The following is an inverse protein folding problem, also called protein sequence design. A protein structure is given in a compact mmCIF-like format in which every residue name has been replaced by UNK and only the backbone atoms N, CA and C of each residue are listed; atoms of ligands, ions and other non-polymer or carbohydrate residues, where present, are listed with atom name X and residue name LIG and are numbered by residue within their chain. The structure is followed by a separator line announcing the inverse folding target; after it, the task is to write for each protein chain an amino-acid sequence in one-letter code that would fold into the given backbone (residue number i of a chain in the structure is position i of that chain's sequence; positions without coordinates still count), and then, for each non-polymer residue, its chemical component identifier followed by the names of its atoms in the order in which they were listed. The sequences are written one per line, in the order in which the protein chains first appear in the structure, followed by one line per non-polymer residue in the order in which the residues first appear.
data_IF_146848372325
#
_entry.id   IF_146848372325
#
_cell.length_a   1.000
_cell.length_b   1.000
_cell.length_c   1.000
_cell.angle_alpha   90.00
_cell.angle_beta   90.00
_cell.angle_gamma   90.00
#
_symmetry.space_group_name_H-M   'P 1'
#
loop_
_entity.id
_entity.type
_entity.pdbx_description
1 polymer ?
#
# COMPACT_ATOMS: atom_id res chain seq x y z
N UNK A 1 -59.17 -13.30 81.97
CA UNK A 1 -59.03 -13.45 83.12
C UNK A 1 -57.57 -13.50 83.57
N UNK A 2 -57.23 -12.78 84.04
CA UNK A 2 -55.84 -12.95 84.75
C UNK A 2 -54.61 -12.82 84.28
N UNK A 3 -53.91 -11.46 84.22
CA UNK A 3 -52.36 -10.95 83.81
C UNK A 3 -51.14 -11.99 84.78
N UNK A 4 -50.44 -11.75 84.51
CA UNK A 4 -49.20 -11.74 84.89
C UNK A 4 -48.08 -11.45 84.15
N UNK A 5 -47.37 -10.40 84.84
CA UNK A 5 -46.24 -9.69 84.58
C UNK A 5 -44.80 -10.78 84.60
N UNK A 6 -43.95 -10.67 84.02
CA UNK A 6 -43.00 -10.92 84.31
C UNK A 6 -41.64 -9.89 83.84
N UNK A 7 -41.13 -9.43 85.15
CA UNK A 7 -39.88 -8.66 85.03
C UNK A 7 -38.74 -9.08 84.03
N UNK A 8 -37.57 -8.99 82.80
CA UNK A 8 -36.61 -9.63 83.26
C UNK A 8 -35.45 -8.73 82.43
N UNK A 9 -34.39 -8.86 83.43
CA UNK A 9 -33.17 -7.48 83.59
C UNK A 9 -32.64 -7.71 82.17
N UNK A 10 -31.93 -6.88 81.86
CA UNK A 10 -30.81 -6.37 80.60
C UNK A 10 -29.90 -6.82 81.44
N UNK A 11 -28.93 -7.38 80.85
CA UNK A 11 -27.43 -7.18 80.88
C UNK A 11 -26.62 -6.33 79.51
N UNK A 12 -26.07 -5.12 80.34
CA UNK A 12 -24.79 -4.59 79.98
C UNK A 12 -23.95 -5.41 78.93
N UNK A 13 -23.77 -5.45 77.30
CA UNK A 13 -22.70 -5.66 77.08
C UNK A 13 -21.99 -4.42 76.46
N UNK A 14 -20.45 -4.49 76.65
CA UNK A 14 -19.84 -3.46 76.53
C UNK A 14 -19.30 -3.94 74.97
N UNK A 15 -19.50 -2.91 73.93
CA UNK A 15 -18.89 -3.18 72.71
C UNK A 15 -17.84 -2.34 72.42
N UNK A 16 -16.62 -3.52 72.59
CA UNK A 16 -15.07 -3.13 72.50
C UNK A 16 -15.08 -2.76 70.43
N UNK A 17 -14.96 -1.44 70.46
CA UNK A 17 -14.72 -1.45 69.16
C UNK A 17 -13.29 -1.25 68.54
N UNK A 18 -13.13 -2.63 68.24
CA UNK A 18 -11.89 -2.63 67.20
C UNK A 18 -12.01 -1.70 65.94
N UNK A 19 -11.02 -0.88 66.02
CA UNK A 19 -10.50 0.28 65.23
C UNK A 19 -10.26 -0.95 63.90
N UNK A 20 -10.30 -0.90 62.88
CA UNK A 20 -9.58 -0.96 61.77
C UNK A 20 -8.68 -0.51 61.39
N UNK A 21 -7.42 -0.92 60.68
CA UNK A 21 -6.79 0.38 60.07
C UNK A 21 -6.98 0.60 58.76
N UNK A 22 -6.46 2.03 58.91
CA UNK A 22 -6.70 2.51 57.77
C UNK A 22 -6.44 1.91 56.09
N UNK A 23 -6.42 1.58 54.54
CA UNK A 23 -5.95 1.45 53.64
C UNK A 23 -4.76 2.30 53.25
N UNK A 24 -3.80 1.13 53.52
CA UNK A 24 -2.27 1.74 52.78
C UNK A 24 -2.80 2.67 50.99
N UNK A 25 -2.34 3.75 51.05
CA UNK A 25 -2.02 4.62 49.69
C UNK A 25 -1.72 3.41 48.79
N UNK A 26 -2.44 3.01 47.62
CA UNK A 26 -2.16 2.84 46.47
C UNK A 26 -0.85 3.32 46.30
N UNK A 27 0.25 2.03 45.54
CA UNK A 27 1.73 2.54 45.08
C UNK A 27 1.14 2.65 43.84
N UNK A 28 1.83 4.08 43.30
CA UNK A 28 1.96 4.31 41.76
C UNK A 28 1.45 3.51 40.83
N UNK A 29 0.25 3.85 39.64
CA UNK A 29 0.93 2.68 38.90
C UNK A 29 1.87 2.75 37.91
N UNK A 30 2.57 1.71 37.63
CA UNK A 30 3.44 1.60 36.79
C UNK A 30 3.59 2.68 35.44
N UNK A 31 4.22 3.82 34.94
CA UNK A 31 4.06 4.76 34.32
C UNK A 31 3.88 3.96 33.23
N UNK A 32 3.04 3.78 31.95
CA UNK A 32 3.01 3.38 30.47
C UNK A 32 3.99 3.31 29.90
N UNK A 33 5.06 2.97 29.50
CA UNK A 33 6.60 3.07 28.79
C UNK A 33 6.15 4.12 27.82
N UNK A 34 6.84 5.14 27.83
CA UNK A 34 6.58 6.41 26.79
C UNK A 34 6.82 5.54 25.05
N UNK A 35 5.84 5.91 24.94
CA UNK A 35 5.76 5.68 23.17
C UNK A 35 6.98 5.51 22.63
N UNK A 36 7.58 5.04 22.09
CA UNK A 36 8.92 4.99 21.41
C UNK A 36 8.35 6.61 19.86
N UNK A 37 9.18 7.09 20.00
CA UNK A 37 9.02 8.40 19.27
C UNK A 37 8.71 7.97 17.24
N UNK A 38 7.65 7.65 17.27
CA UNK A 38 7.28 7.56 16.16
C UNK A 38 8.30 7.28 14.53
N UNK A 39 8.52 6.13 14.08
CA UNK A 39 9.57 6.12 13.27
C UNK A 39 9.29 6.69 11.73
N UNK A 40 10.08 8.02 11.87
CA UNK A 40 9.31 8.60 10.45
C UNK A 40 8.69 7.55 9.23
N UNK A 41 8.07 8.05 8.51
CA UNK A 41 7.46 7.70 7.46
C UNK A 41 8.33 7.90 6.10
N UNK A 42 8.63 6.61 5.64
CA UNK A 42 9.49 6.85 4.40
C UNK A 42 8.34 5.91 2.77
N UNK A 43 8.47 7.50 2.32
CA UNK A 43 7.76 7.14 0.76
C UNK A 43 8.33 6.49 -0.36
N UNK A 44 7.89 5.77 -0.75
CA UNK A 44 8.39 5.38 -2.50
C UNK A 44 7.03 6.16 -3.01
N UNK A 45 7.27 6.03 -4.68
CA UNK A 45 6.54 6.09 -5.51
C UNK A 45 6.44 5.98 -6.66
N UNK A 46 5.57 5.63 -7.64
CA UNK A 46 5.89 5.49 -9.18
C UNK A 46 5.59 6.92 -10.10
N UNK A 47 6.81 6.64 -10.89
CA UNK A 47 6.84 7.88 -11.70
C UNK A 47 6.03 7.11 -13.05
N UNK A 48 4.89 7.62 -13.57
CA UNK A 48 4.64 7.20 -15.05
C UNK A 48 4.91 7.57 -15.85
N UNK A 49 5.12 6.98 -17.25
CA UNK A 49 6.31 7.71 -18.09
C UNK A 49 5.31 8.56 -19.14
N UNK A 50 4.10 8.48 -19.34
CA UNK A 50 2.98 9.34 -19.97
C UNK A 50 2.60 10.42 -19.48
N UNK A 51 3.14 10.55 -18.46
CA UNK A 51 3.16 12.29 -17.24
C UNK A 51 4.54 12.26 -16.84
N UNK A 52 5.44 12.11 -17.39
CA UNK A 52 7.15 11.85 -17.22
C UNK A 52 7.92 13.46 -16.21
N UNK A 53 7.54 14.09 -17.62
CA UNK A 53 7.90 15.89 -16.88
C UNK A 53 7.32 16.25 -15.68
N UNK A 54 5.54 16.03 -15.63
CA UNK A 54 4.80 16.71 -14.41
C UNK A 54 5.73 15.70 -12.98
N UNK A 55 5.63 14.30 -13.55
CA UNK A 55 6.21 13.49 -12.18
C UNK A 55 7.44 13.72 -11.59
N UNK A 56 8.29 14.19 -12.29
CA UNK A 56 9.66 14.36 -12.49
C UNK A 56 9.90 15.22 -11.19
N UNK A 57 9.00 16.86 -11.81
CA UNK A 57 9.11 18.53 -10.70
C UNK A 57 8.71 17.91 -9.42
N UNK A 58 7.42 17.11 -10.03
CA UNK A 58 6.69 16.57 -8.95
C UNK A 58 7.61 15.92 -7.62
N UNK A 59 8.28 15.24 -7.90
CA UNK A 59 9.35 14.38 -7.18
C UNK A 59 10.22 14.98 -6.79
N UNK A 60 10.95 15.87 -7.57
CA UNK A 60 11.94 17.23 -6.97
C UNK A 60 11.37 17.76 -6.13
N UNK A 61 10.11 18.24 -5.90
CA UNK A 61 9.39 19.00 -5.26
C UNK A 61 9.27 18.85 -4.33
N UNK A 62 9.04 17.34 -3.72
CA UNK A 62 9.00 16.70 -2.03
C UNK A 62 9.77 15.51 -2.23
N UNK A 63 11.43 16.37 -3.33
CA UNK A 63 12.19 15.28 -2.38
C UNK A 63 13.01 14.64 -1.17
N UNK A 64 12.22 15.96 -0.24
CA UNK A 64 12.52 15.22 1.14
C UNK A 64 11.63 14.12 1.93
N UNK A 65 10.82 14.07 1.21
CA UNK A 65 9.78 13.01 1.49
C UNK A 65 9.76 11.61 0.82
N UNK A 66 10.54 11.89 -0.01
CA UNK A 66 11.05 10.26 -1.13
C UNK A 66 12.29 9.64 -0.56
N UNK A 67 12.33 8.71 -0.33
CA UNK A 67 12.94 7.32 -0.29
C UNK A 67 13.70 7.20 -1.57
N UNK A 68 12.34 6.46 -2.79
CA UNK A 68 12.81 5.90 -3.71
C UNK A 68 11.30 6.14 -4.52
N UNK A 69 11.92 6.67 -5.91
CA UNK A 69 11.26 7.02 -7.34
C UNK A 69 11.42 5.56 -7.95
N UNK A 70 9.94 5.04 -8.50
CA UNK A 70 10.28 4.03 -9.54
C UNK A 70 9.44 4.62 -10.77
N UNK A 71 10.50 4.96 -11.78
CA UNK A 71 9.93 5.01 -13.45
C UNK A 71 9.19 3.73 -13.85
N UNK A 72 8.05 3.99 -14.28
CA UNK A 72 7.25 2.56 -14.90
C UNK A 72 7.77 3.01 -16.08
N UNK A 73 9.08 2.30 -16.85
CA UNK A 73 9.53 2.44 -18.09
C UNK A 73 10.10 1.11 -18.89
N UNK A 74 10.01 0.07 -18.14
CA UNK A 74 10.42 -1.06 -18.96
C UNK A 74 8.96 -2.10 -18.75
N UNK A 75 8.88 -3.32 -20.32
CA UNK A 75 8.27 -3.95 -19.84
C UNK A 75 8.53 -5.19 -20.50
N UNK A 76 8.80 -6.48 -20.00
CA UNK A 76 9.90 -7.86 -20.29
C UNK A 76 8.35 -8.41 -21.19
N UNK A 77 9.10 -8.66 -22.43
CA UNK A 77 7.88 -8.88 -23.56
C UNK A 77 8.49 -10.47 -23.93
N UNK A 78 9.47 -11.22 -23.37
CA UNK A 78 10.24 -12.15 -23.26
C UNK A 78 11.08 -12.49 -21.63
N UNK A 79 11.50 -14.00 -21.94
CA UNK A 79 12.33 -14.05 -21.05
C UNK A 79 13.88 -13.22 -21.16
N UNK A 80 14.12 -12.81 -22.19
CA UNK A 80 15.59 -12.01 -22.53
C UNK A 80 15.36 -10.37 -23.00
N UNK A 81 14.14 -10.11 -23.69
CA UNK A 81 13.47 -8.35 -24.15
C UNK A 81 12.70 -7.90 -23.18
N UNK A 82 13.18 -6.68 -23.45
CA UNK A 82 12.22 -5.61 -23.22
C UNK A 82 11.93 -4.61 -23.67
N UNK A 83 10.95 -4.19 -23.65
CA UNK A 83 10.29 -2.52 -24.26
C UNK A 83 10.67 -1.79 -23.51
N UNK A 84 11.05 -0.52 -23.73
CA UNK A 84 11.21 0.87 -23.09
C UNK A 84 9.89 1.13 -23.38
N UNK A 85 9.52 2.00 -22.36
CA UNK A 85 8.15 3.12 -22.91
C UNK A 85 9.47 4.63 -23.52
N UNK A 86 8.32 5.41 -23.72
CA UNK A 86 9.03 6.92 -23.84
C UNK A 86 9.91 7.38 -22.88
N UNK A 87 10.55 8.03 -22.88
CA UNK A 87 11.43 8.86 -21.59
C UNK A 87 12.67 7.33 -20.34
N UNK A 88 12.38 6.25 -20.89
CA UNK A 88 13.38 5.23 -20.54
C UNK A 88 14.56 5.42 -20.62
N UNK A 89 15.20 5.80 -19.27
CA UNK A 89 16.87 5.78 -18.83
C UNK A 89 17.05 7.19 -19.08
N UNK A 90 16.09 8.13 -19.42
CA UNK A 90 16.33 9.67 -19.30
C UNK A 90 17.68 10.13 -18.24
N UNK A 91 18.74 10.40 -18.50
CA UNK A 91 19.44 10.73 -17.73
C UNK A 91 19.46 11.92 -17.12
N UNK A 92 18.43 12.92 -17.25
CA UNK A 92 18.10 14.55 -16.53
C UNK A 92 17.13 13.70 -15.37
N UNK A 93 16.54 12.61 -15.63
CA UNK A 93 15.84 12.21 -14.32
C UNK A 93 16.37 11.39 -13.50
N UNK A 94 16.82 10.42 -13.96
CA UNK A 94 17.81 9.63 -12.40
C UNK A 94 19.10 10.43 -12.12
N UNK A 95 20.00 11.29 -12.77
CA UNK A 95 20.59 12.20 -12.29
C UNK A 95 19.72 13.23 -10.86
N UNK A 96 19.15 14.05 -11.51
CA UNK A 96 18.39 14.72 -10.86
C UNK A 96 17.86 14.09 -9.45
N UNK A 97 16.69 12.66 -9.76
CA UNK A 97 16.34 12.11 -8.24
C UNK A 97 17.55 11.93 -7.70
N UNK A 98 18.64 11.39 -8.00
CA UNK A 98 19.73 11.31 -7.04
C UNK A 98 20.59 12.03 -6.62
N UNK A 99 20.80 13.25 -7.42
CA UNK A 99 21.33 14.48 -6.51
C UNK A 99 20.66 15.16 -6.02
N UNK A 100 19.12 14.80 -5.32
CA UNK A 100 17.98 15.39 -4.65
C UNK A 100 18.61 13.95 -3.40
N UNK A 101 18.63 12.53 -3.57
CA UNK A 101 19.12 11.98 -2.50
C UNK A 101 17.69 10.85 -2.77
N UNK A 102 17.35 10.60 -3.98
CA UNK A 102 16.34 9.76 -4.03
C UNK A 102 16.75 8.77 -4.81
N UNK A 103 16.61 7.33 -4.66
CA UNK A 103 16.75 6.44 -5.37
C UNK A 103 16.02 5.82 -5.88
N UNK A 104 16.54 5.88 -7.63
CA UNK A 104 16.10 5.06 -8.63
C UNK A 104 16.34 3.65 -9.18
N UNK A 105 14.81 3.40 -9.00
CA UNK A 105 14.29 1.66 -9.17
C UNK A 105 12.89 1.70 -10.09
N UNK A 106 13.65 1.38 -11.29
CA UNK A 106 12.60 1.55 -12.25
C UNK A 106 12.15 0.25 -12.26
N UNK A 107 10.70 0.38 -12.73
CA UNK A 107 9.42 -0.47 -13.01
C UNK A 107 9.90 -1.10 -13.81
N UNK A 108 9.58 -2.65 -13.61
CA UNK A 108 8.92 -3.81 -15.02
C UNK A 108 8.20 -4.33 -15.02
N UNK A 109 7.31 -3.67 -15.93
CA UNK A 109 5.81 -4.97 -16.16
C UNK A 109 6.22 -6.33 -16.69
N UNK A 110 5.36 -6.79 -17.11
CA UNK A 110 5.33 -7.94 -18.02
C UNK A 110 4.50 -7.99 -19.31
N UNK A 111 4.56 -8.17 -20.44
CA UNK A 111 3.64 -8.55 -21.44
C UNK A 111 2.84 -10.00 -21.33
N UNK A 112 3.98 -10.84 -21.41
CA UNK A 112 3.39 -12.46 -21.54
C UNK A 112 2.38 -13.04 -20.46
N UNK A 113 1.46 -13.51 -20.86
CA UNK A 113 -0.01 -14.06 -20.12
C UNK A 113 0.61 -14.92 -18.93
N UNK A 114 -0.60 -15.47 -18.20
CA UNK A 114 0.31 -16.76 -16.96
C UNK A 114 0.63 -17.63 -17.78
N UNK A 115 -0.11 -18.50 -18.95
CA UNK A 115 0.37 -19.88 -19.30
C UNK A 115 1.82 -19.42 -19.87
N UNK A 116 2.34 -18.50 -20.68
CA UNK A 116 3.65 -18.26 -20.99
C UNK A 116 4.53 -17.80 -19.84
N UNK A 117 3.96 -16.94 -18.76
CA UNK A 117 4.93 -17.13 -17.74
C UNK A 117 5.73 -18.29 -16.96
N UNK A 118 4.38 -19.03 -16.94
CA UNK A 118 4.36 -20.36 -16.66
C UNK A 118 5.60 -21.13 -17.11
N UNK A 119 5.24 -21.41 -18.46
CA UNK A 119 6.71 -21.84 -19.40
C UNK A 119 7.83 -21.39 -18.85
N UNK A 120 7.86 -20.14 -19.42
CA UNK A 120 9.07 -19.55 -18.89
C UNK A 120 9.90 -19.96 -17.03
N UNK A 121 8.94 -19.61 -16.34
CA UNK A 121 9.38 -19.27 -15.27
C UNK A 121 9.58 -20.60 -14.55
N UNK A 122 9.13 -21.45 -15.19
CA UNK A 122 9.33 -23.31 -14.53
C UNK A 122 10.62 -24.15 -15.51
N UNK A 123 10.70 -23.49 -16.50
CA UNK A 123 12.09 -23.91 -17.18
C UNK A 123 13.55 -23.16 -16.50
N UNK A 124 14.19 -23.45 -16.19
CA UNK A 124 15.74 -23.69 -15.71
C UNK A 124 15.86 -22.48 -16.30
N UNK A 125 16.39 -22.81 -17.71
CA UNK A 125 17.30 -22.13 -18.78
C UNK A 125 16.76 -20.59 -18.92
N UNK A 126 15.38 -20.45 -19.47
CA UNK A 126 14.66 -19.29 -19.42
C UNK A 126 14.21 -18.42 -18.72
N UNK A 127 14.02 -19.31 -17.24
CA UNK A 127 14.07 -18.18 -16.28
C UNK A 127 15.54 -17.77 -15.85
N UNK A 128 16.66 -18.27 -16.14
CA UNK A 128 18.22 -18.09 -15.98
C UNK A 128 18.44 -16.88 -16.67
N UNK A 129 17.95 -17.17 -18.00
CA UNK A 129 17.98 -16.11 -19.30
C UNK A 129 17.26 -15.08 -18.95
N UNK A 130 16.05 -14.73 -18.14
CA UNK A 130 15.51 -13.53 -17.59
C UNK A 130 16.14 -13.27 -16.25
N UNK A 131 16.83 -13.97 -15.42
CA UNK A 131 17.54 -13.58 -14.55
C UNK A 131 18.56 -12.09 -14.90
N UNK A 132 19.09 -12.64 -15.90
CA UNK A 132 20.29 -12.46 -16.78
C UNK A 132 20.08 -11.01 -17.14
N UNK A 133 18.63 -11.18 -18.11
CA UNK A 133 18.14 -10.08 -18.62
C UNK A 133 17.89 -8.76 -17.52
N UNK A 134 17.17 -9.29 -16.41
CA UNK A 134 16.94 -8.09 -15.39
C UNK A 134 18.01 -7.58 -15.06
N UNK A 135 19.19 -8.22 -14.64
CA UNK A 135 20.12 -7.66 -14.39
C UNK A 135 21.69 -6.85 -15.13
N UNK A 136 21.00 -7.16 -16.29
CA UNK A 136 21.56 -6.37 -17.65
C UNK A 136 21.08 -4.90 -17.72
N UNK A 137 19.66 -4.52 -17.60
CA UNK A 137 19.16 -4.07 -17.47
C UNK A 137 19.27 -3.00 -16.10
N UNK A 138 19.57 -3.95 -15.11
CA UNK A 138 19.43 -2.80 -14.05
C UNK A 138 20.82 -2.12 -13.70
N UNK A 139 22.25 -2.77 -14.45
CA UNK A 139 22.89 -2.33 -14.82
C UNK A 139 23.42 -1.29 -16.00
N UNK A 140 22.54 -1.23 -16.70
CA UNK A 140 22.24 -0.38 -18.27
C UNK A 140 22.60 0.83 -17.93
N UNK A 141 22.20 1.95 -16.57
CA UNK A 141 21.90 3.16 -16.32
C UNK A 141 22.62 3.04 -14.60
N UNK A 142 22.66 4.28 -13.92
CA UNK A 142 23.17 4.02 -13.05
C UNK A 142 21.75 4.05 -11.95
N UNK A 143 20.97 3.16 -12.11
CA UNK A 143 19.92 2.61 -10.77
C UNK A 143 20.30 2.34 -10.21
N UNK A 144 19.49 2.28 -8.44
CA UNK A 144 19.41 1.91 -7.25
C UNK A 144 19.17 0.64 -7.13
N UNK A 145 18.47 0.05 -8.24
CA UNK A 145 17.81 -1.45 -8.22
C UNK A 145 16.57 -1.56 -9.02
N UNK A 146 15.95 -2.51 -8.87
CA UNK A 146 14.29 -2.86 -10.07
C UNK A 146 12.97 -3.22 -8.69
N UNK A 147 12.38 -2.42 -9.55
CA UNK A 147 10.69 -3.20 -9.11
C UNK A 147 10.07 -3.70 -10.13
N UNK A 148 9.78 -5.08 -9.56
CA UNK A 148 8.96 -6.10 -10.74
C UNK A 148 7.37 -5.56 -9.95
N UNK A 149 6.87 -5.23 -11.62
CA UNK A 149 5.30 -4.82 -11.29
C UNK A 149 4.82 -6.17 -12.31
N UNK A 150 4.99 -7.65 -11.76
CA UNK A 150 4.27 -8.16 -12.80
C UNK A 150 2.55 -9.12 -11.99
N UNK A 151 1.98 -8.54 -13.37
CA UNK A 151 0.65 -8.82 -12.79
C UNK A 151 -0.53 -9.15 -13.77
N UNK A 152 0.14 -9.46 -15.20
CA UNK A 152 -1.18 -10.41 -16.24
C UNK A 152 -0.82 -11.71 -16.21
N UNK A 153 0.41 -12.08 -15.05
CA UNK A 153 0.35 -13.24 -14.53
C UNK A 153 -0.32 -14.32 -13.84
N UNK A 154 -1.39 -13.34 -13.12
CA UNK A 154 -2.11 -13.44 -11.87
C UNK A 154 -3.47 -13.66 -12.60
N UNK A 155 -3.79 -13.78 -14.14
CA UNK A 155 -5.27 -14.09 -14.72
C UNK A 155 -5.32 -15.14 -15.46
N UNK A 156 -5.50 -15.97 -14.62
CA UNK A 156 -5.84 -17.23 -15.34
C UNK A 156 -7.13 -18.27 -14.75
N UNK A 157 -7.78 -18.68 -15.49
CA UNK A 157 -8.35 -19.69 -14.85
C UNK A 157 -8.21 -21.17 -14.48
N UNK A 158 -7.56 -21.72 -15.04
CA UNK A 158 -6.19 -22.63 -14.60
C UNK A 158 -5.32 -22.98 -13.33
N UNK A 159 -5.59 -23.24 -12.21
CA UNK A 159 -5.13 -23.46 -10.68
C UNK A 159 -3.67 -24.03 -10.95
N UNK A 160 -3.92 -24.77 -11.87
CA UNK A 160 -2.46 -25.54 -12.10
C UNK A 160 -1.19 -24.78 -13.12
N UNK A 161 -1.76 -23.69 -14.01
CA UNK A 161 -1.19 -22.91 -14.31
C UNK A 161 -0.63 -21.55 -13.14
N UNK A 162 -1.45 -21.13 -12.23
CA UNK A 162 -1.42 -20.27 -11.13
C UNK A 162 -0.23 -21.07 -10.39
N UNK A 163 -0.45 -22.08 -9.95
CA UNK A 163 0.34 -22.94 -8.81
C UNK A 163 2.02 -22.50 -9.29
N UNK A 164 1.89 -23.08 -10.99
CA UNK A 164 3.12 -23.03 -11.51
C UNK A 164 3.80 -21.47 -11.39
N UNK A 165 3.33 -20.47 -11.67
CA UNK A 165 3.72 -19.41 -11.85
C UNK A 165 4.36 -18.74 -10.47
N UNK A 166 3.06 -19.00 -9.34
CA UNK A 166 3.56 -19.01 -7.95
C UNK A 166 5.03 -19.39 -7.84
N UNK A 167 5.36 -20.67 -7.89
CA UNK A 167 6.39 -21.29 -7.61
C UNK A 167 7.45 -20.33 -8.38
N UNK A 168 7.33 -20.47 -9.62
CA UNK A 168 8.42 -20.03 -10.46
C UNK A 168 8.49 -18.44 -10.50
N UNK A 169 7.80 -17.54 -10.06
CA UNK A 169 7.78 -16.40 -9.77
C UNK A 169 8.99 -16.11 -8.54
N UNK A 170 8.32 -16.49 -7.14
CA UNK A 170 8.91 -16.80 -5.94
C UNK A 170 10.58 -16.95 -6.37
N UNK A 171 10.69 -18.46 -7.05
CA UNK A 171 12.43 -18.60 -7.67
C UNK A 171 12.92 -17.39 -8.32
N UNK A 172 12.53 -17.06 -9.16
CA UNK A 172 13.15 -15.36 -10.31
C UNK A 172 13.00 -14.23 -8.98
N UNK A 173 12.00 -13.85 -8.34
CA UNK A 173 12.56 -12.97 -7.18
C UNK A 173 13.81 -13.00 -6.10
N UNK A 174 13.58 -14.21 -5.90
CA UNK A 174 14.85 -14.92 -5.01
C UNK A 174 15.95 -14.79 -5.48
N UNK A 175 16.13 -15.21 -7.23
CA UNK A 175 17.43 -15.29 -7.82
C UNK A 175 17.79 -13.74 -8.36
N UNK A 176 16.71 -12.75 -8.56
CA UNK A 176 17.19 -11.32 -9.12
C UNK A 176 17.68 -10.76 -8.01
N UNK A 177 17.02 -11.39 -6.92
CA UNK A 177 17.32 -9.79 -5.50
C UNK A 177 18.50 -10.32 -4.80
N UNK A 178 18.80 -11.36 -4.52
CA UNK A 178 20.44 -11.98 -4.17
C UNK A 178 21.33 -11.54 -5.24
N UNK A 179 21.29 -11.63 -6.85
CA UNK A 179 22.10 -10.95 -7.33
C UNK A 179 22.48 -9.17 -7.78
N UNK A 180 21.20 -8.57 -7.34
CA UNK A 180 21.04 -7.30 -7.03
C UNK A 180 21.71 -6.60 -5.58
N UNK A 181 21.26 -7.68 -4.70
CA UNK A 181 21.43 -7.49 -3.19
C UNK A 181 23.61 -7.17 -3.51
N UNK A 182 23.83 -7.77 -3.82
CA UNK A 182 25.77 -8.27 -4.14
C UNK A 182 25.60 -7.25 -4.74
N UNK A 183 25.41 -6.17 -5.65
CA UNK A 183 25.81 -5.38 -5.76
C UNK A 183 25.06 -4.07 -4.97
N UNK A 184 24.84 -4.13 -4.02
CA UNK A 184 24.20 -2.87 -3.00
C UNK A 184 22.95 -2.68 -3.70
N UNK A 185 22.42 -3.00 -4.92
CA UNK A 185 21.00 -2.77 -5.64
C UNK A 185 19.70 -3.17 -4.78
N UNK A 186 18.87 -2.19 -4.75
CA UNK A 186 17.74 -2.79 -3.99
C UNK A 186 16.38 -3.66 -4.97
N UNK A 187 15.97 -4.64 -4.40
CA UNK A 187 15.00 -5.12 -5.25
C UNK A 187 13.22 -5.37 -4.46
N UNK A 188 12.56 -4.16 -5.68
CA UNK A 188 11.11 -4.15 -4.73
C UNK A 188 9.83 -5.09 -5.63
N UNK A 189 9.15 -5.81 -4.99
CA UNK A 189 7.99 -6.11 -5.54
C UNK A 189 6.61 -5.59 -5.75
N UNK A 190 5.78 -5.08 -6.40
CA UNK A 190 4.47 -5.53 -6.36
C UNK A 190 3.91 -6.58 -6.47
N UNK A 191 2.60 -6.27 -5.62
CA UNK A 191 1.77 -7.13 -5.39
C UNK A 191 0.03 -6.76 -4.90
N UNK A 192 -1.16 -7.47 -5.41
CA UNK A 192 -1.73 -7.17 -5.21
C UNK A 192 -2.23 -7.89 -3.80
N UNK A 193 -2.97 -6.78 -3.23
CA UNK A 193 -3.62 -7.57 -1.96
C UNK A 193 -4.22 -8.60 -1.46
N UNK A 194 -3.41 -9.14 -0.48
CA UNK A 194 -4.47 -10.82 -0.23
C UNK A 194 -5.24 -10.27 0.97
N UNK A 195 -6.29 -10.88 1.84
CA UNK A 195 -6.78 -10.70 3.14
C UNK A 195 -7.10 -12.57 3.11
N UNK A 196 -7.59 -12.86 5.00
CA UNK A 196 -8.01 -14.17 5.14
C UNK A 196 -9.03 -14.42 4.38
N UNK A 197 -9.92 -13.50 4.36
CA UNK A 197 -11.38 -13.55 3.46
C UNK A 197 -11.37 -13.97 2.07
N UNK A 198 -10.23 -13.34 1.30
CA UNK A 198 -10.72 -12.90 -0.23
C UNK A 198 -9.08 -13.40 -0.53
N UNK A 199 -8.45 -14.52 -1.67
CA UNK A 199 -7.88 -14.87 -1.91
C UNK A 199 -7.54 -14.05 -3.42
N UNK A 200 -7.08 -13.07 -4.09
CA UNK A 200 -7.68 -12.39 -5.38
C UNK A 200 -5.57 -12.27 -5.78
N UNK A 201 -4.89 -13.38 -5.19
CA UNK A 201 -3.61 -12.79 -5.89
C UNK A 201 -2.76 -13.95 -5.37
N UNK A 202 -3.61 -15.27 -5.71
CA UNK A 202 -2.99 -16.64 -5.97
C UNK A 202 -1.29 -16.86 -6.32
N UNK A 203 -0.97 -16.19 -7.20
CA UNK A 203 -0.10 -16.46 -7.31
C UNK A 203 1.55 -15.66 -6.53
N UNK A 204 1.14 -14.71 -5.64
CA UNK A 204 1.87 -13.80 -5.30
C UNK A 204 2.53 -14.90 -3.48
N UNK A 205 3.39 -15.49 -3.49
CA UNK A 205 3.64 -15.70 -1.82
C UNK A 205 4.35 -15.27 -0.72
N UNK A 206 3.05 -14.33 -0.33
CA UNK A 206 3.98 -13.20 0.62
C UNK A 206 5.08 -13.32 1.54
N UNK A 207 5.45 -14.34 1.59
CA UNK A 207 6.49 -15.37 2.75
C UNK A 207 7.73 -15.31 1.82
N UNK A 208 7.28 -16.11 0.92
CA UNK A 208 8.71 -16.53 0.05
C UNK A 208 9.15 -15.10 -0.60
N UNK A 209 8.25 -14.44 -1.63
CA UNK A 209 8.70 -13.03 -1.82
C UNK A 209 9.43 -11.93 -0.92
N UNK A 210 8.61 -12.28 0.56
CA UNK A 210 9.37 -11.08 1.40
C UNK A 210 10.86 -11.65 2.73
N UNK A 211 10.82 -12.54 2.19
CA UNK A 211 12.08 -12.97 2.68
C UNK A 211 13.43 -12.55 1.43
N UNK A 212 13.00 -12.53 -0.16
CA UNK A 212 14.21 -11.83 -1.21
C UNK A 212 13.92 -10.32 -1.02
N UNK A 213 13.06 -9.67 -0.83
CA UNK A 213 12.69 -8.33 -1.21
C UNK A 213 13.36 -7.31 -0.48
N UNK A 214 13.59 -6.01 -0.43
CA UNK A 214 13.99 -4.73 0.16
C UNK A 214 12.47 -4.55 0.62
N UNK A 215 11.48 -4.54 -0.39
CA UNK A 215 10.25 -3.69 -0.21
C UNK A 215 8.80 -4.69 -0.62
N UNK A 216 8.16 -5.19 0.02
CA UNK A 216 6.62 -5.76 -0.39
C UNK A 216 5.20 -4.29 -1.11
N UNK A 217 5.46 -4.37 -2.07
CA UNK A 217 4.50 -3.12 -2.66
C UNK A 217 3.30 -3.58 -2.54
N UNK A 218 2.48 -3.48 -1.72
CA UNK A 218 0.71 -3.96 -1.67
C UNK A 218 0.17 -2.92 -1.99
N UNK A 219 -0.80 -3.10 -3.52
CA UNK A 219 -1.51 -2.32 -4.27
C UNK A 219 -2.72 -2.24 -3.35
N UNK A 220 -2.54 -1.64 -2.23
CA UNK A 220 -4.12 -1.18 -1.50
C UNK A 220 -4.87 -0.45 -1.91
N UNK A 221 -5.51 -0.25 -3.51
CA UNK A 221 -6.11 0.37 -3.89
C UNK A 221 -7.55 -0.71 -4.95
N UNK A 222 -8.43 -0.32 -6.00
CA UNK A 222 -8.92 -0.90 -6.71
C UNK A 222 -9.83 -1.82 -5.61
N UNK A 223 -10.14 -1.91 -4.78
CA UNK A 223 -11.30 -2.72 -4.25
C UNK A 223 -12.76 -2.17 -4.77
N UNK A 224 -12.32 -0.99 -5.27
CA UNK A 224 -13.96 -1.19 -6.63
C UNK A 224 -13.27 -0.77 -7.56
N UNK A 225 -13.48 -1.18 -8.70
CA UNK A 225 -12.11 -1.03 -9.86
C UNK A 225 -12.89 -0.69 -11.32
N UNK A 226 -11.85 -0.56 -12.71
CA UNK A 226 -12.76 0.22 -13.49
C UNK A 226 -14.09 -0.85 -14.29
N UNK A 227 -14.26 -2.08 -13.73
CA UNK A 227 -15.06 -3.05 -14.46
C UNK A 227 -15.65 -3.50 -13.24
N UNK A 228 -15.82 -3.36 -12.47
CA UNK A 228 -17.05 -3.05 -11.07
C UNK A 228 -17.88 -2.26 -10.89
N UNK A 229 -18.48 -2.20 -9.99
CA UNK A 229 -19.51 -1.66 -9.31
C UNK A 229 -18.89 -0.14 -9.06
N UNK A 230 -19.88 1.20 -9.06
CA UNK A 230 -19.07 2.56 -8.29
C UNK A 230 -18.89 2.26 -6.87
N UNK A 231 -17.98 2.76 -6.22
CA UNK A 231 -17.63 2.24 -4.73
C UNK A 231 -15.94 3.21 -4.54
N UNK A 232 -15.68 2.75 -2.92
CA UNK A 232 -14.38 3.52 -2.85
C UNK A 232 -12.92 2.72 -3.46
N UNK A 233 -11.98 3.59 -3.62
CA UNK A 233 -10.80 2.37 -3.94
C UNK A 233 -10.29 1.80 -3.38
N UNK A 234 -10.99 2.04 -2.01
CA UNK A 234 -10.29 1.35 -0.31
C UNK A 234 -10.65 1.78 0.63
N UNK A 235 -10.39 1.14 1.81
CA UNK A 235 -11.33 1.47 3.24
C UNK A 235 -10.48 1.37 4.17
N UNK A 236 -10.48 2.03 5.62
CA UNK A 236 -9.54 1.92 6.27
C UNK A 236 -9.42 -0.12 6.69
N UNK A 237 -10.85 -0.49 6.81
CA UNK A 237 -11.13 -1.62 7.28
C UNK A 237 -10.50 -2.64 6.36
N UNK A 238 -10.43 -2.53 5.20
CA UNK A 238 -9.73 -3.09 4.34
C UNK A 238 -8.08 -3.26 4.19
N UNK A 239 -8.17 -2.04 4.45
CA UNK A 239 -6.37 -1.67 4.97
C UNK A 239 -5.88 -2.70 5.88
N UNK A 240 -6.49 -2.81 7.03
CA UNK A 240 -6.55 -3.65 8.47
C UNK A 240 -6.39 -4.84 7.87
N UNK A 241 -7.83 -5.25 7.41
CA UNK A 241 -7.42 -6.98 6.68
C UNK A 241 -5.92 -6.85 6.16
N UNK A 242 -5.69 -6.26 4.80
CA UNK A 242 -4.79 -6.86 4.17
C UNK A 242 -3.21 -6.76 5.48
N UNK A 243 -3.04 -5.76 5.70
CA UNK A 243 -2.11 -5.52 6.77
C UNK A 243 -1.85 -6.96 7.89
N UNK A 244 -3.38 -7.14 8.29
CA UNK A 244 -2.84 -8.53 9.08
C UNK A 244 -2.71 -9.74 8.22
N UNK A 245 -2.87 -9.52 7.00
CA UNK A 245 -2.63 -10.61 6.33
C UNK A 245 -0.98 -10.64 6.31
N UNK A 246 -0.80 -9.25 5.65
CA UNK A 246 0.61 -9.44 5.65
C UNK A 246 1.63 -9.61 6.80
N UNK A 247 1.71 -8.77 7.28
CA UNK A 247 2.28 -8.62 9.00
C UNK A 247 2.65 -10.31 9.34
N UNK A 248 1.50 -11.05 9.25
CA UNK A 248 1.51 -12.43 9.47
C UNK A 248 2.35 -13.21 8.62
N UNK A 249 3.11 -12.75 7.34
CA UNK A 249 3.92 -13.51 6.40
C UNK A 249 4.93 -12.94 6.17
N UNK A 250 5.55 -11.61 6.40
CA UNK A 250 6.46 -10.56 6.00
C UNK A 250 6.58 -9.60 7.00
N UNK A 251 8.26 -9.06 7.36
CA UNK A 251 8.51 -8.17 8.40
C UNK A 251 7.70 -7.18 7.91
N UNK A 252 7.08 -6.43 8.96
CA UNK A 252 6.16 -5.04 9.07
C UNK A 252 7.53 -3.94 7.97
N UNK A 253 8.72 -3.58 8.34
CA UNK A 253 9.66 -2.75 8.10
C UNK A 253 9.91 -3.69 6.47
N UNK A 254 9.50 -4.46 5.68
CA UNK A 254 9.69 -4.96 3.97
C UNK A 254 8.18 -4.46 3.70
N UNK A 255 7.04 -3.88 4.49
CA UNK A 255 5.92 -3.45 3.85
C UNK A 255 5.71 -1.88 3.29
N UNK A 256 5.61 -2.06 1.82
CA UNK A 256 5.52 -0.49 1.65
C UNK A 256 3.94 -0.55 1.14
N UNK A 257 3.07 -0.18 1.60
CA UNK A 257 1.54 0.01 1.39
C UNK A 257 1.27 1.16 0.63
N UNK A 258 0.74 0.54 -0.49
CA UNK A 258 -0.14 1.58 -2.06
C UNK A 258 -0.72 1.72 -1.55
N UNK A 259 -1.00 3.20 -1.75
CA UNK A 259 -1.16 4.78 -1.42
C UNK A 259 -2.07 5.45 -3.08
N UNK A 260 -3.46 5.06 -3.17
CA UNK A 260 -3.71 5.66 -4.43
C UNK A 260 -4.02 7.14 -4.52
N UNK A 261 -3.99 7.47 -5.74
CA UNK A 261 -4.13 9.41 -5.76
C UNK A 261 -4.73 9.31 -7.37
N UNK A 262 -6.21 8.96 -7.31
CA UNK A 262 -6.33 8.38 -8.67
C UNK A 262 -8.31 8.29 -8.29
N UNK A 263 -8.73 7.99 -9.12
CA UNK A 263 -10.62 7.51 -9.37
C UNK A 263 -10.96 6.62 -10.42
N UNK A 264 -11.94 6.58 -10.29
CA UNK A 264 -13.15 5.99 -11.39
C UNK A 264 -14.44 7.03 -11.39
N UNK A 265 -14.60 7.28 -12.94
CA UNK A 265 -15.47 7.74 -13.47
C UNK A 265 -16.17 6.46 -14.00
N UNK A 266 -17.90 6.39 -13.57
CA UNK A 266 -18.56 5.20 -13.55
C UNK A 266 -19.80 5.92 -14.70
N UNK A 267 -19.88 5.22 -15.53
CA UNK A 267 -21.27 5.61 -16.19
C UNK A 267 -22.16 4.71 -15.87
N UNK A 268 -23.46 5.22 -14.72
CA UNK A 268 -24.33 4.16 -14.19
C UNK A 268 -25.34 3.54 -14.86
N UNK A 269 -25.87 2.62 -14.61
CA UNK A 269 -26.96 1.71 -15.49
C UNK A 269 -26.58 0.77 -16.83
N UNK A 270 -25.16 0.92 -17.01
CA UNK A 270 -24.03 0.22 -17.77
C UNK A 270 -23.09 -0.40 -17.50
N UNK A 271 -22.72 -2.05 -18.25
CA UNK A 271 -21.25 -2.13 -17.56
C UNK A 271 -19.79 -1.62 -18.54
N UNK A 272 -19.88 -0.27 -18.92
CA UNK A 272 -18.80 -0.41 -19.55
C UNK A 272 -17.66 -0.05 -18.43
N UNK A 273 -16.92 0.30 -19.16
CA UNK A 273 -15.34 0.18 -18.57
C UNK A 273 -14.81 1.56 -17.96
N UNK A 274 -15.08 2.19 -16.57
CA UNK A 274 -15.34 3.09 -15.77
C UNK A 274 -13.62 3.92 -16.75
N UNK A 275 -13.66 5.72 -16.27
CA UNK A 275 -12.78 6.17 -17.14
C UNK A 275 -11.88 6.65 -15.77
N UNK A 276 -10.63 6.10 -15.95
CA UNK A 276 -8.98 6.44 -14.77
C UNK A 276 -9.16 8.47 -14.58
N UNK A 277 -8.81 8.92 -14.15
CA UNK A 277 -9.17 10.03 -13.47
C UNK A 277 -7.84 10.43 -12.46
N UNK A 278 -7.05 11.30 -12.44
CA UNK A 278 -6.29 11.55 -11.33
C UNK A 278 -6.88 12.22 -10.20
N UNK A 279 -6.95 12.53 -9.36
CA UNK A 279 -7.57 13.28 -8.20
C UNK A 279 -7.54 14.39 -8.44
N UNK A 280 -6.33 15.18 -9.29
CA UNK A 280 -6.08 16.10 -9.56
C UNK A 280 -7.64 16.56 -10.91
N UNK A 281 -7.79 15.58 -11.49
CA UNK A 281 -8.74 15.63 -12.44
C UNK A 281 -9.81 15.42 -12.09
N UNK A 282 -10.06 15.03 -11.32
CA UNK A 282 -11.54 14.55 -10.39
C UNK A 282 -12.01 15.48 -9.78
N UNK A 283 -11.24 16.45 -9.11
CA UNK A 283 -11.16 17.64 -8.24
C UNK A 283 -11.51 18.63 -9.75
N UNK A 284 -11.41 18.67 -10.41
CA UNK A 284 -11.00 20.02 -11.72
C UNK A 284 -12.74 19.48 -11.96
N UNK A 285 -12.92 18.35 -12.18
CA UNK A 285 -14.26 18.09 -13.03
C UNK A 285 -15.43 18.70 -11.84
N UNK A 286 -15.33 18.08 -11.09
CA UNK A 286 -16.26 18.18 -9.85
C UNK A 286 -16.27 19.71 -9.90
N UNK A 287 -15.74 20.65 -9.92
CA UNK A 287 -15.70 21.88 -10.04
C UNK A 287 -16.16 22.77 -11.09
N UNK A 288 -15.87 21.85 -12.18
CA UNK A 288 -16.33 22.31 -13.95
C UNK A 288 -17.85 22.48 -14.13
N UNK A 289 -18.34 20.86 -13.29
CA UNK A 289 -19.88 20.79 -13.23
C UNK A 289 -20.84 20.79 -12.30
N UNK A 290 -20.14 21.61 -11.47
CA UNK A 290 -20.97 22.41 -10.07
C UNK A 290 -21.97 21.13 -9.23
N UNK A 291 -20.82 20.14 -9.18
CA UNK A 291 -21.39 18.79 -8.21
C UNK A 291 -21.07 19.06 -7.04
N UNK A 292 -22.34 19.20 -5.80
CA UNK A 292 -21.68 18.33 -4.63
C UNK A 292 -20.83 17.56 -4.04
N UNK A 293 -20.29 17.58 -3.93
CA UNK A 293 -19.34 16.50 -3.14
C UNK A 293 -19.46 15.78 -1.68
N UNK A 294 -19.80 14.31 -2.24
CA UNK A 294 -20.07 13.90 -0.80
C UNK A 294 -19.13 12.89 -0.83
N UNK A 295 -19.30 12.29 0.77
CA UNK A 295 -18.09 11.45 1.11
C UNK A 295 -18.96 9.91 1.90
N UNK A 296 -18.23 8.82 1.47
CA UNK A 296 -18.92 7.55 1.87
C UNK A 296 -18.23 7.98 3.32
N UNK A 297 -19.49 6.87 4.35
CA UNK A 297 -19.19 7.03 5.86
C UNK A 297 -18.27 6.13 6.35
N UNK A 298 -17.75 5.17 5.85
CA UNK A 298 -16.87 4.24 5.94
C UNK A 298 -15.45 4.46 5.85
N UNK A 299 -15.07 4.91 4.51
CA UNK A 299 -14.16 5.09 3.78
C UNK A 299 -13.23 6.11 3.52
N UNK A 300 -14.00 6.89 3.73
CA UNK A 300 -14.49 9.06 3.82
C UNK A 300 -13.70 9.49 2.20
N UNK A 301 -13.72 8.14 1.49
CA UNK A 301 -13.25 8.26 0.19
C UNK A 301 -14.33 9.51 -0.55
N UNK A 302 -14.12 10.53 -1.24
CA UNK A 302 -15.08 11.53 -2.24
C UNK A 302 -15.86 11.28 -3.10
N UNK A 303 -16.87 10.78 -3.22
CA UNK A 303 -17.70 10.97 -4.51
C UNK A 303 -18.34 12.33 -5.05
N UNK A 304 -18.74 11.91 -6.07
CA UNK A 304 -19.96 12.85 -6.54
C UNK A 304 -20.82 12.55 -7.90
N UNK A 305 -21.62 13.21 -8.24
CA UNK A 305 -22.65 12.21 -9.58
C UNK A 305 -22.93 14.03 -10.27
N UNK A 306 -22.57 12.94 -11.62
CA UNK A 306 -23.11 14.50 -12.70
C UNK A 306 -23.88 13.65 -13.97
N UNK A 307 -24.49 14.75 -14.85
CA UNK A 307 -24.83 14.35 -16.09
C UNK A 307 -23.74 14.72 -17.20
N UNK A 308 -23.57 13.56 -18.02
CA UNK A 308 -22.72 14.31 -19.40
C UNK A 308 -23.61 13.79 -20.57
N UNK A 309 -23.83 14.06 -21.03
CA UNK A 309 -24.41 13.84 -22.47
C UNK A 309 -25.80 12.97 -22.43
N UNK A 310 -26.33 13.55 -21.59
CA UNK A 310 -27.64 12.82 -20.98
C UNK A 310 -27.48 11.82 -20.41
N UNK A 311 -26.25 10.78 -19.75
CA UNK A 311 -26.12 9.87 -19.17
C UNK A 311 -25.17 10.32 -17.91
N UNK A 312 -26.06 9.69 -16.96
CA UNK A 312 -25.63 9.73 -15.38
C UNK A 312 -24.18 8.98 -15.60
N UNK A 313 -23.39 9.80 -14.73
CA UNK A 313 -21.98 9.54 -14.01
C UNK A 313 -21.89 9.78 -12.66
N UNK A 314 -21.00 9.07 -11.98
CA UNK A 314 -20.41 8.72 -10.35
C UNK A 314 -18.78 8.79 -10.48
N UNK A 315 -18.25 9.59 -10.35
CA UNK A 315 -16.83 9.69 -9.75
C UNK A 315 -16.45 9.28 -8.10
N UNK A 316 -15.54 8.03 -7.98
CA UNK A 316 -15.33 8.12 -6.86
C UNK A 316 -13.46 8.08 -7.24
N UNK A 317 -13.15 8.52 -6.50
CA UNK A 317 -11.44 8.97 -6.33
C UNK A 317 -11.03 9.11 -4.96
N UNK A 318 -9.67 9.39 -4.17
CA UNK A 318 -9.03 8.98 -3.41
C UNK A 318 -8.68 10.50 -2.85
N UNK A 319 -8.37 11.11 -1.87
CA UNK A 319 -8.11 12.71 -1.39
C UNK A 319 -7.29 12.26 -0.06
N UNK A 320 -6.58 13.59 0.16
CA UNK A 320 -5.80 13.66 1.37
C UNK A 320 -6.66 12.85 2.41
N UNK A 321 -7.96 13.86 2.81
CA UNK A 321 -9.21 13.32 3.68
C UNK A 321 -8.99 12.03 3.89
N UNK A 322 -9.37 11.17 2.85
CA UNK A 322 -9.95 9.87 2.40
C UNK A 322 -8.13 8.68 2.95
N UNK A 323 -6.98 9.33 2.69
CA UNK A 323 -5.89 8.47 3.18
C UNK A 323 -5.40 9.13 4.46
N UNK A 324 -5.87 10.14 4.69
CA UNK A 324 -5.61 10.12 6.47
C UNK A 324 -6.58 9.22 6.96
N UNK A 325 -7.85 8.50 6.95
CA UNK A 325 -8.23 7.61 7.30
C UNK A 325 -7.65 6.42 7.88
N UNK A 326 -6.95 5.70 6.43
CA UNK A 326 -6.10 4.93 6.49
C UNK A 326 -5.30 4.58 7.02
N UNK A 327 -4.29 5.75 7.61
CA UNK A 327 -3.38 6.08 8.06
C UNK A 327 -2.93 5.20 9.86
N UNK A 328 -4.14 5.05 10.56
CA UNK A 328 -4.23 4.12 11.79
C UNK A 328 -4.35 3.03 11.47
N UNK A 329 -4.49 2.59 10.68
CA UNK A 329 -3.78 0.53 10.02
C UNK A 329 -2.86 0.43 9.88
N UNK A 330 -2.33 1.34 9.15
CA UNK A 330 -0.76 1.28 9.28
C UNK A 330 0.04 1.49 10.41
N UNK A 331 0.37 2.32 11.53
CA UNK A 331 0.11 2.23 12.50
C UNK A 331 0.13 1.25 13.61
N UNK A 332 -1.51 0.00 13.72
CA UNK A 332 -1.41 -0.35 14.11
C UNK A 332 -0.51 -2.02 13.83
N UNK A 333 -0.15 -2.26 12.80
CA UNK A 333 0.40 -2.85 11.98
C UNK A 333 1.93 -2.59 12.14
N UNK A 334 2.48 -1.49 12.66
CA UNK A 334 3.88 -1.37 12.49
C UNK A 334 4.49 -1.00 11.28
N UNK A 335 3.83 -0.38 10.26
CA UNK A 335 4.42 -0.62 9.14
C UNK A 335 3.96 1.10 8.68
N UNK A 336 5.46 1.68 8.62
CA UNK A 336 5.63 2.88 8.41
C UNK A 336 6.51 3.58 7.06
N UNK A 337 5.86 2.03 6.36
CA UNK A 337 6.00 2.74 4.74
C UNK A 337 4.82 3.08 3.75
N UNK A 338 5.17 3.65 3.16
CA UNK A 338 3.92 4.02 1.79
C UNK A 338 4.70 3.70 0.59
N UNK A 339 3.81 3.69 -0.42
CA UNK A 339 4.07 3.60 -1.92
C UNK A 339 3.41 4.50 -3.07
N UNK A 340 3.48 5.81 -3.38
CA UNK A 340 2.63 6.45 -3.97
C UNK A 340 2.31 6.00 -5.29
N UNK A 341 0.99 5.15 -5.87
CA UNK A 341 0.37 5.49 -7.14
C UNK A 341 -0.39 6.90 -7.44
N UNK A 342 0.08 7.58 -8.31
CA UNK A 342 1.30 7.88 -8.92
C UNK A 342 1.67 9.56 -8.90
N UNK A 343 3.36 10.07 -8.57
CA UNK A 343 3.78 11.19 -8.98
C UNK A 343 2.81 11.96 -10.06
N UNK A 344 2.05 13.11 -9.40
CA UNK A 344 1.56 14.19 -10.59
C UNK A 344 0.07 14.20 -10.52
N UNK A 345 -0.50 12.91 -10.04
CA UNK A 345 -2.47 12.50 -9.55
C UNK A 345 -2.34 12.99 -8.67
N UNK A 346 -1.76 13.17 -7.54
CA UNK A 346 -2.51 13.63 -6.49
C UNK A 346 -2.37 15.61 -6.17
N UNK A 347 -3.26 15.52 -5.18
CA UNK A 347 -3.24 17.02 -4.72
C UNK A 347 -2.12 17.43 -3.24
N UNK A 348 -1.34 18.29 -3.64
CA UNK A 348 -0.67 18.96 -2.42
C UNK A 348 -1.17 18.85 -1.34
N UNK A 349 -2.35 18.62 -0.40
CA UNK A 349 -2.75 18.35 0.73
C UNK A 349 -1.97 16.67 0.92
N UNK A 350 -2.11 15.98 -0.33
CA UNK A 350 -1.29 14.02 0.56
C UNK A 350 0.18 14.18 1.08
N UNK A 351 0.94 14.81 0.56
CA UNK A 351 2.29 14.99 1.13
C UNK A 351 2.12 15.49 2.26
N UNK A 352 1.57 16.47 2.87
CA UNK A 352 1.18 16.82 4.76
C UNK A 352 0.28 15.49 5.37
N UNK A 353 0.08 15.14 4.80
CA UNK A 353 -1.38 13.88 5.15
C UNK A 353 -0.18 12.50 5.36
N UNK A 354 0.72 12.19 4.49
CA UNK A 354 2.10 11.59 4.94
C UNK A 354 3.00 11.90 5.50
N UNK A 355 3.26 13.22 5.49
CA UNK A 355 4.58 13.40 6.56
C UNK A 355 3.65 13.16 7.94
N UNK A 356 2.57 13.54 8.13
CA UNK A 356 2.24 13.48 9.70
C UNK A 356 2.14 12.16 10.53
N UNK A 357 3.25 11.13 9.98
CA UNK A 357 3.70 10.06 10.47
C UNK A 357 5.06 10.53 11.25
N UNK A 358 5.70 11.62 11.17
CA UNK A 358 6.78 11.68 11.50
C UNK A 358 7.68 12.36 10.27
N UNK A 359 8.91 13.07 10.34
CA UNK A 359 9.69 13.44 9.49
C UNK A 359 10.24 12.26 8.57
N UNK A 360 10.36 11.72 7.44
CA UNK A 360 11.02 11.26 6.12
C UNK A 360 12.55 11.08 7.21
N UNK A 361 12.75 10.02 7.71
CA UNK A 361 14.40 9.84 8.21
C UNK A 361 14.59 8.94 6.72
N UNK A 362 15.56 9.79 5.87
CA UNK A 362 16.82 9.35 4.82
C UNK A 362 17.50 8.56 6.11
N UNK A 363 17.37 7.10 5.30
CA UNK A 363 18.55 6.12 6.03
C UNK A 363 20.15 6.20 5.74
#
# INVERSE_FOLDING_TARGET
VTVLRALAALPLLAALALSAPAPAPAAPAPASPAAAPAAGRTVSAWLPYWQQEGAYRDALAHADQLHTVSPFWYEATSDRRFTAHPGAGDRRVIDGLRRAGVKVVPTVTEAPDAAAMAAMLTDPARRAAHVAALLRLATSRPYDGLDLDYERMNHSADAGVLRRVRGGFTALVREVCARLHARGQRCTVAVYPRTRARDTAPVYDYAGLGRAVDGLRIMGYNLHNALGPPGPLSSPRWYDAILRYATAHVPAAKIEMGVPAYGWDYRTGDRARATHRTTREAQALRRRVGAALERDADSLTPHFRYVEDGRRREVWYQDARGIAAHLPALHRHGVTRTALWALDFEEPALWRTLARGGPARKP
#
